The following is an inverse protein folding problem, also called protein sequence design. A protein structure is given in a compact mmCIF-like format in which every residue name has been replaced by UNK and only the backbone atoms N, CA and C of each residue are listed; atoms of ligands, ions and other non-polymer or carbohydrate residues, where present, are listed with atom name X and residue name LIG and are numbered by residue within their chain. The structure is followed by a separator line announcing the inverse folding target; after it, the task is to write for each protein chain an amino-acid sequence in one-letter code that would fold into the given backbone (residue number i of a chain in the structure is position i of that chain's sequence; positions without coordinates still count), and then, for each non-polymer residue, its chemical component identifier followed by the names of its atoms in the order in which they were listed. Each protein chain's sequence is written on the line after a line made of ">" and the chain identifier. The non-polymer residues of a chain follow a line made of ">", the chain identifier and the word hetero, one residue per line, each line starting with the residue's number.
data_IF_721875861006
#
_entry.id   IF_721875861006
#
_cell.length_a   1.000
_cell.length_b   1.000
_cell.length_c   1.000
_cell.angle_alpha   90.00
_cell.angle_beta   90.00
_cell.angle_gamma   90.00
#
_symmetry.space_group_name_H-M   'P 1'
#
loop_
_entity.id
_entity.type
_entity.pdbx_description
1 polymer ?
#
# COMPACT_ATOMS: atom_id res chain seq x y z
N UNK A 1 26.43 1.85 2.82
CA UNK A 1 25.93 1.86 1.57
C UNK A 1 25.68 3.08 0.13
N UNK A 2 26.11 4.45 0.65
CA UNK A 2 26.86 5.35 -0.32
C UNK A 2 28.16 4.96 -0.43
N UNK A 3 29.28 4.64 0.19
CA UNK A 3 30.56 4.32 -0.42
C UNK A 3 30.78 3.03 -1.38
N UNK A 4 29.44 2.05 -1.42
CA UNK A 4 30.15 0.80 -2.24
C UNK A 4 29.25 0.89 -3.49
N UNK A 5 28.59 1.72 -4.11
CA UNK A 5 27.45 1.95 -5.02
C UNK A 5 27.66 3.55 -5.45
N UNK A 6 28.66 4.41 -5.62
CA UNK A 6 29.14 5.71 -6.39
C UNK A 6 28.33 7.16 -6.23
N UNK A 7 27.31 6.81 -5.13
CA UNK A 7 25.95 7.28 -5.32
C UNK A 7 25.93 8.45 -4.53
N UNK A 8 26.08 9.90 -4.84
CA UNK A 8 25.93 10.73 -4.32
C UNK A 8 24.65 11.07 -3.53
N UNK A 9 25.32 11.62 -2.31
CA UNK A 9 24.19 12.06 -1.07
C UNK A 9 22.97 12.36 -1.39
N UNK A 10 22.86 13.13 -2.56
CA UNK A 10 21.21 13.47 -3.45
C UNK A 10 20.63 12.45 -4.22
N UNK A 11 21.87 11.48 -4.86
CA UNK A 11 20.70 10.50 -5.65
C UNK A 11 20.17 9.46 -4.51
N UNK A 12 20.76 9.23 -3.44
CA UNK A 12 19.88 8.74 -2.44
C UNK A 12 18.68 9.10 -1.58
N UNK A 13 18.86 11.15 -1.91
CA UNK A 13 18.04 11.25 -1.19
C UNK A 13 16.48 11.08 -2.50
N UNK A 14 16.95 11.63 -3.59
CA UNK A 14 15.79 11.71 -4.56
C UNK A 14 15.51 10.33 -4.47
N UNK A 15 16.22 8.79 -4.33
CA UNK A 15 15.23 7.74 -4.43
C UNK A 15 14.76 7.53 -3.04
N UNK A 16 14.71 8.03 -1.92
CA UNK A 16 13.99 8.12 -0.79
C UNK A 16 12.91 8.94 -0.79
N UNK A 17 12.94 10.07 -1.17
CA UNK A 17 11.89 10.75 -1.92
C UNK A 17 10.98 9.92 -2.91
N UNK A 18 11.34 9.99 -3.98
CA UNK A 18 10.59 8.88 -4.71
C UNK A 18 10.15 7.57 -4.27
N UNK A 19 10.33 6.77 -3.04
CA UNK A 19 9.48 6.06 -2.48
C UNK A 19 8.23 6.36 -1.77
N UNK A 20 8.21 7.86 -1.16
CA UNK A 20 7.18 8.28 -0.17
C UNK A 20 6.22 9.01 -0.76
N UNK A 21 6.69 9.19 -2.26
CA UNK A 21 6.11 9.95 -3.52
C UNK A 21 5.30 8.91 -4.02
N UNK A 22 5.51 7.43 -4.45
CA UNK A 22 5.53 6.49 -4.92
C UNK A 22 4.42 5.47 -4.40
N UNK A 23 4.48 5.65 -2.79
CA UNK A 23 3.53 5.22 -1.67
C UNK A 23 2.32 5.82 -1.89
N UNK A 24 2.31 6.90 -2.30
CA UNK A 24 1.15 8.08 -1.55
C UNK A 24 0.30 8.35 -3.08
N UNK A 25 1.03 8.01 -4.26
CA UNK A 25 0.53 7.86 -5.41
C UNK A 25 -0.12 6.59 -5.33
N UNK A 26 0.55 4.99 -5.31
CA UNK A 26 0.06 4.10 -5.11
C UNK A 26 -1.44 3.93 -4.36
N UNK A 27 -1.03 4.49 -2.91
CA UNK A 27 -2.35 4.20 -2.06
C UNK A 27 -3.53 5.26 -2.75
N UNK A 28 -3.04 6.25 -3.43
CA UNK A 28 -4.38 7.05 -3.95
C UNK A 28 -5.33 6.25 -5.41
N UNK A 29 -3.70 5.79 -6.30
CA UNK A 29 -4.63 5.17 -7.53
C UNK A 29 -5.19 3.42 -7.19
N UNK A 30 -4.28 2.78 -6.27
CA UNK A 30 -4.28 1.14 -6.23
C UNK A 30 -5.27 1.15 -5.27
N UNK A 31 -5.70 1.93 -4.07
CA UNK A 31 -7.04 2.44 -3.43
C UNK A 31 -8.24 1.86 -4.28
N UNK A 32 -8.57 3.07 -5.29
CA UNK A 32 -9.63 2.69 -6.10
C UNK A 32 -10.06 1.55 -6.93
N UNK A 33 -8.47 0.71 -7.41
CA UNK A 33 -8.46 -0.15 -8.20
C UNK A 33 -9.04 -1.57 -7.42
N UNK A 34 -8.80 -1.70 -5.78
CA UNK A 34 -8.77 -2.72 -4.98
C UNK A 34 -10.02 -2.95 -4.41
N UNK A 35 -11.10 -1.60 -4.26
CA UNK A 35 -11.99 -1.23 -3.64
C UNK A 35 -13.07 -2.10 -4.84
N UNK A 36 -12.79 -1.77 -6.94
CA UNK A 36 -13.32 -2.29 -7.49
C UNK A 36 -13.50 -3.76 -8.01
N UNK A 37 -12.57 -4.03 -7.77
CA UNK A 37 -11.94 -6.08 -8.24
C UNK A 37 -11.67 -7.36 -6.90
N UNK A 38 -11.89 -6.65 -5.55
CA UNK A 38 -11.83 -7.35 -4.70
C UNK A 38 -10.32 -7.38 -4.08
N UNK A 39 -10.42 -7.07 -2.42
CA UNK A 39 -9.49 -6.45 -1.81
C UNK A 39 -8.54 -7.83 -1.66
N UNK A 40 -8.99 -9.14 -1.30
CA UNK A 40 -8.07 -10.28 -1.32
C UNK A 40 -7.03 -10.88 -2.43
N UNK A 41 -7.40 -10.46 -3.76
CA UNK A 41 -6.86 -11.00 -4.91
C UNK A 41 -5.67 -9.73 -5.42
N UNK A 42 -6.58 -8.32 -5.12
CA UNK A 42 -5.48 -7.40 -5.39
C UNK A 42 -4.45 -7.09 -4.93
N UNK A 43 -4.84 -6.95 -3.82
CA UNK A 43 -3.56 -7.51 -2.51
C UNK A 43 -2.33 -8.24 -2.48
N UNK A 44 -2.98 -9.68 -2.99
CA UNK A 44 -2.17 -10.39 -2.93
C UNK A 44 -1.07 -10.57 -4.43
N UNK A 45 -1.66 -9.93 -5.37
CA UNK A 45 -0.82 -9.87 -6.79
C UNK A 45 0.31 -8.43 -6.25
N UNK A 46 -0.58 -7.47 -5.41
CA UNK A 46 0.25 -6.25 -5.07
C UNK A 46 1.82 -7.06 -4.59
N UNK A 47 1.46 -7.54 -3.52
CA UNK A 47 2.79 -8.33 -2.41
C UNK A 47 3.39 -9.29 -3.56
N UNK A 48 3.16 -9.92 -4.21
CA UNK A 48 3.76 -10.49 -5.35
C UNK A 48 4.86 -10.01 -6.11
N UNK A 49 4.45 -8.67 -6.97
CA UNK A 49 4.85 -7.35 -7.47
C UNK A 49 5.46 -6.59 -6.39
N UNK A 50 5.45 -6.49 -5.22
CA UNK A 50 6.54 -6.30 -4.63
C UNK A 50 7.77 -6.58 -4.07
N UNK A 51 7.53 -8.34 -3.52
CA UNK A 51 8.88 -9.47 -3.76
C UNK A 51 9.38 -9.40 -4.66
N UNK A 52 9.04 -9.61 -6.00
CA UNK A 52 9.78 -9.33 -7.38
C UNK A 52 10.33 -8.04 -7.37
N UNK A 53 9.99 -6.91 -7.12
CA UNK A 53 10.69 -5.64 -6.92
C UNK A 53 12.14 -5.71 -6.20
N UNK A 54 11.93 -6.14 -5.14
CA UNK A 54 12.27 -6.29 -3.89
C UNK A 54 14.01 -7.08 -4.43
N UNK A 55 13.65 -8.88 -4.92
CA UNK A 55 14.48 -9.37 -5.67
C UNK A 55 15.13 -8.19 -6.58
N UNK A 56 14.56 -7.62 -7.53
CA UNK A 56 15.56 -7.08 -8.35
C UNK A 56 16.42 -5.61 -7.84
N UNK A 57 16.06 -5.13 -6.76
CA UNK A 57 16.69 -4.07 -5.70
C UNK A 57 17.92 -4.86 -4.90
N UNK A 58 17.72 -6.20 -4.87
CA UNK A 58 18.94 -7.24 -4.18
C UNK A 58 19.95 -7.63 -5.44
N UNK A 59 19.19 -8.24 -6.88
CA UNK A 59 20.13 -8.41 -7.20
C UNK A 59 21.33 -7.65 -8.61
N UNK A 60 20.68 -6.57 -8.69
CA UNK A 60 21.08 -5.42 -8.84
C UNK A 60 22.14 -4.73 -8.64
N UNK A 61 23.50 -4.81 -9.11
CA UNK A 61 24.10 -3.74 -8.19
C UNK A 61 24.41 -2.39 -9.21
N UNK A 62 23.64 -2.03 -9.39
CA UNK A 62 23.33 -0.10 -10.46
C UNK A 62 22.07 0.34 -9.34
N UNK A 63 22.71 1.77 -9.14
CA UNK A 63 22.17 2.31 -8.33
C UNK A 63 20.99 2.99 -8.70
N UNK A 64 20.94 3.77 -9.90
CA UNK A 64 19.61 3.78 -10.66
C UNK A 64 18.81 2.96 -10.85
N UNK A 65 18.83 1.56 -11.01
CA UNK A 65 17.83 0.62 -10.86
C UNK A 65 17.39 0.57 -9.63
N UNK A 66 18.19 -0.16 -8.78
CA UNK A 66 17.81 -0.07 -6.97
C UNK A 66 16.74 1.04 -7.21
N UNK A 67 16.77 2.49 -6.91
CA UNK A 67 16.59 3.57 -7.26
C UNK A 67 14.98 3.52 -7.59
N UNK A 68 15.00 3.69 -8.64
CA UNK A 68 14.07 3.22 -9.84
C UNK A 68 13.07 1.81 -9.25
N UNK A 69 13.49 0.79 -8.52
CA UNK A 69 12.71 -0.15 -8.05
C UNK A 69 12.57 0.07 -6.92
N UNK A 70 12.60 0.44 -5.77
CA UNK A 70 12.45 1.38 -4.91
C UNK A 70 11.22 2.12 -4.81
N UNK A 71 11.07 2.99 -5.68
CA UNK A 71 10.21 4.01 -6.28
C UNK A 71 8.65 3.08 -6.58
N UNK A 72 8.74 2.34 -7.37
CA UNK A 72 7.82 1.06 -7.61
C UNK A 72 7.72 0.45 -6.70
N UNK A 73 8.34 -0.47 -5.83
CA UNK A 73 8.28 -0.80 -4.04
C UNK A 73 6.82 -0.19 -3.75
N UNK A 74 7.41 1.05 -3.45
CA UNK A 74 6.53 2.22 -2.74
C UNK A 74 4.95 2.31 -3.42
N UNK A 75 5.08 2.27 -4.50
CA UNK A 75 3.66 2.50 -4.98
C UNK A 75 3.23 1.19 -4.88
N UNK A 76 3.33 -0.41 -5.10
CA UNK A 76 2.68 -1.52 -4.84
C UNK A 76 2.46 -1.93 -3.36
N UNK A 77 3.22 -0.79 -2.59
CA UNK A 77 3.17 -0.47 -0.77
C UNK A 77 2.22 0.20 -0.42
N UNK A 78 1.61 0.71 -1.49
CA UNK A 78 1.10 2.24 -0.55
C UNK A 78 -0.67 1.76 0.05
N UNK A 79 -1.55 0.85 -0.89
CA UNK A 79 -2.90 0.35 -0.83
C UNK A 79 -2.65 -0.81 0.71
N UNK A 80 -1.47 -1.59 0.90
CA UNK A 80 -0.88 -2.49 1.59
C UNK A 80 -2.10 -2.48 3.11
N UNK A 81 -2.04 -0.89 3.77
CA UNK A 81 -2.16 -1.15 5.28
C UNK A 81 -4.04 -0.77 5.31
N UNK A 82 -4.39 0.11 4.33
CA UNK A 82 -6.01 -0.22 4.38
C UNK A 82 -6.31 -1.07 3.55
N UNK A 83 -6.35 -1.90 2.88
CA UNK A 83 -6.47 -3.11 2.63
C UNK A 83 -6.31 -4.41 3.34
N UNK A 84 -5.36 -4.46 4.21
CA UNK A 84 -5.25 -5.16 5.35
C UNK A 84 -5.90 -5.21 6.78
N UNK A 85 -6.54 -3.76 7.02
CA UNK A 85 -7.30 -3.23 7.80
C UNK A 85 -8.70 -3.17 7.52
N UNK A 86 -9.23 -3.30 6.26
CA UNK A 86 -10.94 -3.44 5.92
C UNK A 86 -10.77 -5.27 5.60
N UNK A 87 -9.32 -5.98 5.26
CA UNK A 87 -9.62 -7.48 5.29
C UNK A 87 -9.52 -7.93 7.14
N UNK A 88 -9.39 -7.27 8.01
CA UNK A 88 -9.28 -7.70 8.84
C UNK A 88 -10.74 -7.31 10.06
N UNK A 89 -11.11 -6.22 9.34
CA UNK A 89 -12.50 -5.70 9.91
C UNK A 89 -13.72 -6.72 9.25
N UNK A 90 -13.40 -7.19 7.97
CA UNK A 90 -14.08 -8.59 7.99
C UNK A 90 -13.88 -10.04 8.30
N UNK A 91 -12.81 -9.81 9.17
CA UNK A 91 -12.57 -10.94 9.35
C UNK A 91 -13.29 -10.76 11.25
N UNK A 92 -13.51 -9.90 11.53
CA UNK A 92 -13.44 -9.32 12.76
C UNK A 92 -15.04 -9.68 13.11
N UNK A 93 -15.59 -10.74 14.07
CA UNK A 93 -17.06 -11.48 14.49
C UNK A 93 -17.42 -9.58 15.28
N UNK A 94 -18.68 -9.98 14.94
CA UNK A 94 -20.06 -9.10 15.20
C UNK A 94 -20.09 -8.99 16.41
N UNK A 95 -19.76 -8.87 17.42
CA UNK A 95 -19.69 -9.19 19.45
C UNK A 95 -18.79 -7.87 19.90
N UNK A 96 -17.87 -8.20 18.74
CA UNK A 96 -16.42 -6.68 19.53
C UNK A 96 -17.19 -5.46 18.44
N UNK A 97 -17.40 -5.54 16.88
CA UNK A 97 -18.26 -4.47 16.10
C UNK A 97 -19.16 -3.12 16.99
N UNK A 98 -19.37 -3.66 18.03
CA UNK A 98 -20.51 -2.82 19.01
C UNK A 98 -19.56 -1.95 20.04
N UNK A 99 -18.40 -1.78 20.23
CA UNK A 99 -17.43 -1.07 21.70
C UNK A 99 -16.78 -0.22 20.59
N UNK A 100 -16.16 -0.06 19.63
CA UNK A 100 -15.59 1.03 19.04
C UNK A 100 -16.39 1.07 17.39
N UNK A 101 -16.85 2.26 17.55
CA UNK A 101 -17.82 2.96 16.24
C UNK A 101 -17.49 2.75 14.97
N UNK A 102 -16.93 1.70 14.39
CA UNK A 102 -16.79 1.16 12.97
C UNK A 102 -18.10 0.64 12.38
N UNK A 103 -19.04 2.06 12.00
CA UNK A 103 -20.02 1.24 11.38
C UNK A 103 -19.83 1.23 10.25
N UNK A 104 -19.38 0.18 9.24
CA UNK A 104 -19.67 0.06 7.95
C UNK A 104 -21.34 0.13 7.44
N UNK A 105 -21.85 1.54 6.25
CA UNK A 105 -23.44 0.65 6.29
C UNK A 105 -23.29 -0.15 5.26
N UNK A 106 -23.23 -1.23 5.83
CA UNK A 106 -24.44 -2.56 5.19
C UNK A 106 -25.36 -2.25 5.19
N UNK A 107 -26.03 -2.33 3.75
CA UNK A 107 -27.37 -2.43 3.34
C UNK A 107 -28.48 -1.16 3.55
N UNK A 108 -29.07 -0.66 2.83
CA UNK A 108 -29.58 0.05 1.76
C UNK A 108 -30.90 0.51 2.61
N UNK A 109 -31.27 -0.41 3.90
CA UNK A 109 -32.52 0.13 4.98
C UNK A 109 -32.58 1.29 6.11
N UNK A 110 -31.29 1.91 6.71
CA UNK A 110 -31.26 2.08 7.83
C UNK A 110 -31.19 3.94 7.46
N UNK A 111 -31.45 4.69 6.77
CA UNK A 111 -31.42 6.16 6.28
C UNK A 111 -31.97 7.18 6.86
N UNK A 112 -32.67 6.40 8.91
CA UNK A 112 -33.47 7.64 9.39
C UNK A 112 -32.42 8.14 10.94
N UNK A 113 -31.35 7.31 11.15
CA UNK A 113 -31.18 8.06 12.18
C UNK A 113 -29.76 8.98 12.09
N UNK A 114 -29.41 9.85 11.35
CA UNK A 114 -28.55 10.46 11.45
C UNK A 114 -29.19 12.04 11.70
N UNK A 115 -29.59 12.89 12.82
CA UNK A 115 -29.73 13.33 12.95
C UNK A 115 -28.99 14.43 14.13
N UNK A 116 -28.70 16.02 13.58
CA UNK A 116 -27.20 16.27 14.42
C UNK A 116 -27.34 16.71 15.70
#
# INVERSE_FOLDING_TARGET
>A
MLRTRKATAFAAGVSGSGFWAGQTLGRAALGFVTERYGERICITIYLAFAVAMQLIFWLVPSFMASAIAVVFLGVFLGPMFPGAITVTAKLLPKHIHRLHGFAFPESRDNLVYIRW
#
